data_IF_013778516767
#
_entry.id   IF_013778516767
#
_cell.length_a   1.000
_cell.length_b   1.000
_cell.length_c   1.000
_cell.angle_alpha   90.00
_cell.angle_beta   90.00
_cell.angle_gamma   90.00
#
_symmetry.space_group_name_H-M   'P 1'
#
loop_
_entity.id
_entity.type
_entity.pdbx_description
1 polymer ?
#
# COMPACT_ATOMS: atom_id res chain seq x y z
N UNK A 1 -5.28 -20.49 1.43
CA UNK A 1 -4.07 -19.39 1.97
C UNK A 1 -4.46 -17.67 1.64
N UNK A 2 -5.34 -16.74 2.68
CA UNK A 2 -5.64 -16.08 2.28
C UNK A 2 -4.42 -14.88 1.72
N UNK A 3 -4.39 -14.54 0.72
CA UNK A 3 -2.99 -14.03 0.33
C UNK A 3 -2.40 -12.47 1.15
N UNK A 4 -2.35 -11.71 2.20
CA UNK A 4 -1.84 -11.05 2.82
C UNK A 4 -1.76 -9.52 2.35
N UNK A 5 -1.51 -9.58 1.11
CA UNK A 5 -1.35 -8.15 0.13
C UNK A 5 -2.83 -8.34 -0.37
N UNK A 6 -3.91 -9.05 0.03
CA UNK A 6 -5.10 -8.45 -0.40
C UNK A 6 -5.33 -8.99 -2.25
N UNK A 7 -4.37 -9.69 -2.64
CA UNK A 7 -4.39 -10.36 -4.35
C UNK A 7 -4.05 -9.25 -4.97
N UNK A 8 -4.25 -9.22 -6.96
CA UNK A 8 -3.64 -8.07 -7.77
C UNK A 8 -4.40 -6.89 -7.31
N UNK A 9 -4.08 -5.54 -7.32
CA UNK A 9 -5.03 -4.35 -7.41
C UNK A 9 -6.22 -4.06 -7.94
N UNK A 10 -5.91 -4.48 -9.55
CA UNK A 10 -6.91 -4.28 -10.47
C UNK A 10 -6.39 -6.24 -11.23
N UNK A 11 -7.70 -6.67 -10.78
CA UNK A 11 -8.48 -8.21 -11.57
C UNK A 11 -8.41 -8.38 -12.90
N UNK A 12 -7.71 -8.88 -13.23
CA UNK A 12 -7.98 -9.23 -14.92
C UNK A 12 -9.34 -9.82 -15.46
N UNK A 13 -9.84 -9.33 -15.71
CA UNK A 13 -11.56 -9.94 -16.81
C UNK A 13 -11.09 -10.64 -17.45
N UNK A 14 -10.82 -11.80 -17.88
CA UNK A 14 -11.15 -12.29 -19.26
C UNK A 14 -10.14 -12.51 -19.52
N UNK A 15 -9.87 -13.84 -20.60
CA UNK A 15 -8.42 -14.58 -20.95
C UNK A 15 -7.52 -15.32 -19.62
N UNK A 16 -7.60 -16.17 -19.59
CA UNK A 16 -6.66 -17.33 -19.14
C UNK A 16 -5.49 -17.19 -19.53
N UNK A 17 -4.05 -16.87 -19.33
CA UNK A 17 -3.12 -17.81 -19.55
C UNK A 17 -1.61 -17.07 -18.51
N UNK A 18 -1.31 -16.07 -18.30
CA UNK A 18 0.07 -15.59 -18.02
C UNK A 18 -0.47 -14.00 -17.56
N UNK A 19 -0.10 -13.52 -16.10
CA UNK A 19 0.04 -13.21 -15.47
C UNK A 19 0.75 -13.09 -14.33
N UNK A 20 2.11 -13.71 -14.02
CA UNK A 20 2.60 -14.06 -13.07
C UNK A 20 2.46 -12.68 -11.65
N UNK A 21 1.63 -13.02 -10.76
CA UNK A 21 1.28 -11.17 -10.00
C UNK A 21 2.04 -10.01 -10.96
N UNK A 22 1.59 -10.03 -12.00
CA UNK A 22 2.76 -9.19 -12.83
C UNK A 22 1.91 -7.56 -12.39
N UNK A 23 1.99 -6.45 -11.29
CA UNK A 23 1.83 -5.48 -11.32
C UNK A 23 1.66 -5.71 -9.58
N UNK A 24 1.08 -4.12 -9.01
CA UNK A 24 1.06 -3.50 -7.99
C UNK A 24 -0.26 -4.84 -7.21
N UNK A 25 0.23 -5.28 -6.00
CA UNK A 25 -1.10 -5.71 -5.27
C UNK A 25 -1.97 -4.85 -4.76
N UNK A 26 -3.12 -5.35 -4.25
CA UNK A 26 -4.40 -4.37 -3.76
C UNK A 26 -3.59 -3.61 -2.30
N UNK A 27 -2.38 -4.08 -1.69
CA UNK A 27 -2.00 -3.59 -0.12
C UNK A 27 -1.55 -2.27 -1.18
N UNK A 28 -0.25 -2.33 -2.22
CA UNK A 28 0.65 -1.62 -2.58
C UNK A 28 -0.15 -0.17 -3.06
N UNK A 29 -1.17 -0.73 -3.78
CA UNK A 29 -2.31 0.49 -4.03
C UNK A 29 -3.18 0.86 -2.77
N UNK A 30 -3.61 0.53 -1.83
CA UNK A 30 -3.83 1.32 -1.07
C UNK A 30 -3.03 1.69 -0.13
N UNK A 31 -1.55 1.46 -0.15
CA UNK A 31 -0.54 2.51 0.35
C UNK A 31 -0.36 3.24 -0.32
N UNK A 32 -0.37 3.38 -1.95
CA UNK A 32 0.03 4.58 -2.72
C UNK A 32 -1.01 5.70 -2.58
N UNK A 33 -2.45 5.27 -2.33
CA UNK A 33 -3.66 5.70 -2.06
C UNK A 33 -3.18 6.48 -0.51
N UNK A 34 -3.08 5.99 0.36
CA UNK A 34 -3.22 6.84 1.55
C UNK A 34 -1.98 7.85 1.78
N UNK A 35 -0.61 7.33 0.84
CA UNK A 35 0.75 8.12 1.55
C UNK A 35 0.28 9.67 0.63
N UNK A 36 -0.44 9.92 -0.15
CA UNK A 36 -0.71 11.21 -0.47
C UNK A 36 -1.58 12.20 -0.02
N UNK A 37 -2.77 11.14 1.35
CA UNK A 37 -3.50 11.96 2.11
C UNK A 37 -2.66 12.37 3.50
N UNK A 38 -2.15 11.09 4.16
CA UNK A 38 -1.73 10.94 5.28
C UNK A 38 -0.53 12.09 5.62
N UNK A 39 -0.33 13.15 6.39
CA UNK A 39 0.46 13.81 7.45
C UNK A 39 1.78 13.12 7.16
N UNK A 40 3.11 13.85 6.80
CA UNK A 40 4.26 13.46 7.17
C UNK A 40 4.48 13.12 8.51
N UNK A 41 5.69 12.43 8.59
CA UNK A 41 6.24 11.89 10.13
C UNK A 41 6.49 13.54 10.33
N UNK A 42 6.49 13.35 11.89
CA UNK A 42 6.98 14.69 12.88
C UNK A 42 8.19 14.75 12.05
N UNK A 43 9.46 14.46 11.79
CA UNK A 43 10.53 14.68 11.44
C UNK A 43 10.62 15.08 10.05
N UNK A 44 9.84 15.13 9.95
CA UNK A 44 9.78 15.56 7.97
C UNK A 44 9.20 17.01 7.60
N UNK A 45 9.37 17.99 8.44
CA UNK A 45 8.82 19.11 8.53
C UNK A 45 10.10 20.22 8.39
N UNK A 46 9.72 20.99 6.71
CA UNK A 46 10.71 21.99 6.93
C UNK A 46 12.09 21.91 6.39
N UNK A 47 13.14 21.30 6.86
CA UNK A 47 14.56 21.74 6.71
C UNK A 47 15.38 19.85 6.28
N UNK A 48 14.39 18.81 6.32
CA UNK A 48 15.66 17.73 5.92
C UNK A 48 14.53 16.28 5.81
N UNK A 49 14.32 16.16 4.86
CA UNK A 49 13.91 14.76 4.41
C UNK A 49 15.36 13.99 4.72
N UNK A 50 15.03 12.95 5.50
CA UNK A 50 15.61 11.62 5.26
C UNK A 50 14.87 10.35 5.13
N UNK A 51 16.16 9.68 4.81
CA UNK A 51 15.82 8.04 4.46
C UNK A 51 14.85 7.55 5.49
N UNK A 52 15.27 8.10 6.67
CA UNK A 52 14.00 7.56 7.81
C UNK A 52 12.84 8.24 8.04
N UNK A 53 12.74 9.53 7.50
CA UNK A 53 10.99 9.90 7.56
C UNK A 53 10.61 9.57 6.33
N UNK A 54 10.95 8.98 5.39
CA UNK A 54 10.53 8.68 4.31
C UNK A 54 10.45 7.35 4.65
N UNK A 55 10.76 6.18 5.08
CA UNK A 55 10.86 5.19 5.64
C UNK A 55 9.68 4.91 6.66
N UNK A 56 9.07 5.92 7.75
CA UNK A 56 8.29 6.22 8.55
C UNK A 56 6.95 6.30 7.42
N UNK A 57 6.85 6.96 6.65
CA UNK A 57 6.23 7.68 6.11
C UNK A 57 5.64 6.35 5.32
N UNK A 58 6.38 6.10 4.62
CA UNK A 58 5.58 4.87 3.93
C UNK A 58 5.11 3.98 4.61
N UNK A 59 5.56 3.60 5.91
CA UNK A 59 5.38 2.44 6.88
C UNK A 59 3.81 2.97 7.64
N UNK A 60 3.69 4.29 7.31
CA UNK A 60 2.17 4.80 7.75
C UNK A 60 1.25 4.40 6.70
N UNK A 61 1.70 4.40 5.60
CA UNK A 61 0.99 4.18 4.94
C UNK A 61 0.75 3.04 4.25
N UNK A 62 1.09 2.06 4.36
CA UNK A 62 0.98 0.44 4.66
C UNK A 62 0.13 -0.41 5.99
N UNK A 63 0.87 0.65 7.13
CA UNK A 63 -0.21 0.29 7.91
C UNK A 63 -1.78 0.37 7.65
N UNK A 64 -1.98 1.72 6.94
CA UNK A 64 -3.43 2.22 6.82
C UNK A 64 -4.21 1.27 5.43
N UNK A 65 -3.13 0.63 5.05
CA UNK A 65 -3.50 -0.20 3.63
C UNK A 65 -4.07 -1.45 4.61
N UNK A 66 -3.20 -1.80 5.63
CA UNK A 66 -3.42 -3.48 6.24
C UNK A 66 -4.66 -3.34 6.94
N UNK A 67 -4.90 -1.81 7.57
CA UNK A 67 -6.03 -2.03 8.59
C UNK A 67 -7.51 -1.79 7.31
N UNK A 68 -7.29 -1.14 6.29
CA UNK A 68 -8.33 -1.40 5.06
C UNK A 68 -8.49 -2.92 4.50
N UNK A 69 -7.58 -3.42 4.80
CA UNK A 69 -7.64 -4.93 4.31
C UNK A 69 -8.55 -5.62 5.40
N UNK A 70 -8.00 -5.82 6.52
CA UNK A 70 -9.03 -6.25 7.35
C UNK A 70 -10.38 -6.03 7.85
N UNK A 71 -10.64 -4.38 7.59
CA UNK A 71 -11.93 -3.64 7.95
C UNK A 71 -12.83 -4.71 6.47
N UNK A 72 -12.30 -5.05 5.33
CA UNK A 72 -12.37 -5.66 4.08
C UNK A 72 -13.34 -7.22 4.35
N UNK A 73 -12.85 -8.33 5.49
CA UNK A 73 -12.64 -9.57 5.94
C UNK A 73 -13.33 -10.14 7.30
N UNK A 74 -14.06 -8.72 7.69
CA UNK A 74 -15.29 -8.74 8.33
C UNK A 74 -16.94 -8.57 7.86
#
# INVERSE_FOLDING_TARGET
MIQKNGGAAFPQSGFEQWAPEGGMTLRDYLAAKAITVLEPPDDYVGQRETADSYRKWAQKAYRMADAVLAARST
#
